data_IF_818609023547
#
_entry.id   IF_818609023547
#
_cell.length_a   1.000
_cell.length_b   1.000
_cell.length_c   1.000
_cell.angle_alpha   90.00
_cell.angle_beta   90.00
_cell.angle_gamma   90.00
#
_symmetry.space_group_name_H-M   'P 1'
#
loop_
_entity.id
_entity.type
_entity.pdbx_description
1 polymer ?
#
# COMPACT_ATOMS: atom_id res chain seq x y z
N UNK A 1 8.75 -8.27 3.90
CA UNK A 1 8.42 -7.94 2.42
C UNK A 1 9.12 -7.70 1.26
N UNK A 2 9.13 -8.25 0.36
CA UNK A 2 10.03 -8.41 -0.69
C UNK A 2 10.59 -7.07 -1.83
N UNK A 3 11.53 -7.12 -2.16
CA UNK A 3 11.69 -5.19 -2.63
C UNK A 3 10.58 -4.92 -3.52
N UNK A 4 9.54 -5.74 -4.73
CA UNK A 4 8.72 -5.70 -5.49
C UNK A 4 7.32 -5.30 -5.12
N UNK A 5 6.43 -5.38 -3.85
CA UNK A 5 5.95 -5.15 -3.36
C UNK A 5 5.25 -4.04 -2.63
N UNK A 6 4.33 -3.52 -2.91
CA UNK A 6 3.93 -1.94 -2.63
C UNK A 6 2.92 -2.17 -1.88
N UNK A 7 2.51 -1.37 -1.05
CA UNK A 7 1.30 -1.12 0.23
C UNK A 7 0.82 -0.70 -0.44
N UNK A 8 -0.74 -0.57 -1.03
CA UNK A 8 -1.58 0.31 -1.27
C UNK A 8 -2.40 -0.03 -0.13
N UNK A 9 -2.60 1.35 0.68
CA UNK A 9 -3.73 1.76 1.63
C UNK A 9 -4.70 2.68 1.17
N UNK A 10 -5.77 2.28 1.67
CA UNK A 10 -6.97 3.06 1.52
C UNK A 10 -7.19 4.14 2.65
N UNK A 11 -7.98 5.13 2.30
CA UNK A 11 -8.32 5.65 3.78
C UNK A 11 -9.91 5.61 3.75
N UNK A 12 -10.61 6.11 5.34
CA UNK A 12 -10.93 5.72 5.67
C UNK A 12 -12.31 6.30 4.65
N UNK A 13 -12.26 7.33 4.13
CA UNK A 13 -13.19 8.07 3.05
C UNK A 13 -12.69 7.36 1.68
N UNK A 14 -11.77 6.42 1.18
CA UNK A 14 -11.80 5.67 0.21
C UNK A 14 -12.58 4.18 0.25
N UNK A 15 -12.36 3.74 1.53
CA UNK A 15 -13.05 2.53 1.84
C UNK A 15 -14.65 2.81 1.73
N UNK A 16 -14.83 4.09 2.61
CA UNK A 16 -16.67 4.38 2.24
C UNK A 16 -17.07 4.94 0.93
N UNK A 17 -16.40 5.52 0.70
CA UNK A 17 -17.23 6.56 -0.52
C UNK A 17 -16.39 6.60 -2.16
N UNK A 18 -15.41 5.25 -2.15
CA UNK A 18 -14.85 5.26 -3.74
C UNK A 18 -15.41 3.98 -4.47
N UNK A 19 -15.24 4.36 -5.80
CA UNK A 19 -15.87 3.59 -6.48
C UNK A 19 -14.78 2.54 -6.87
N UNK A 20 -13.48 2.48 -6.86
CA UNK A 20 -12.60 1.56 -7.02
C UNK A 20 -12.45 0.29 -6.28
N UNK A 21 -12.56 1.43 -4.56
CA UNK A 21 -12.72 0.32 -3.86
C UNK A 21 -13.92 -1.03 -3.79
N UNK A 22 -14.71 0.06 -4.07
CA UNK A 22 -16.17 -0.72 -4.04
C UNK A 22 -16.38 -1.85 -5.11
N UNK A 23 -15.71 -1.33 -6.20
CA UNK A 23 -15.59 -2.44 -7.17
C UNK A 23 -14.74 -3.79 -7.00
N UNK A 24 -13.41 -3.24 -6.36
CA UNK A 24 -12.66 -4.52 -5.61
C UNK A 24 -13.25 -5.46 -4.71
N UNK A 25 -14.03 -4.87 -3.37
CA UNK A 25 -14.96 -5.33 -2.86
C UNK A 25 -15.90 -6.31 -3.40
N UNK A 26 -16.17 -5.85 -4.85
CA UNK A 26 -17.95 -6.58 -5.30
C UNK A 26 -17.19 -7.64 -6.27
N UNK A 27 -16.02 -7.61 -6.88
CA UNK A 27 -15.27 -8.68 -7.28
C UNK A 27 -15.12 -10.04 -5.84
N UNK A 28 -14.64 -9.69 -5.11
CA UNK A 28 -14.12 -10.36 -3.86
C UNK A 28 -15.75 -10.76 -3.26
N UNK A 29 -16.78 -10.43 -3.39
CA UNK A 29 -17.65 -10.44 -2.53
C UNK A 29 -19.00 -11.33 -3.39
N UNK A 30 -18.76 -11.04 -4.62
CA UNK A 30 -19.02 -12.51 -6.20
C UNK A 30 -18.39 -14.11 -6.14
N UNK A 31 -17.23 -13.74 -5.36
CA UNK A 31 -16.77 -14.88 -5.66
C UNK A 31 -16.22 -15.20 -7.13
N UNK A 32 -16.25 -13.71 -8.11
CA UNK A 32 -15.56 -13.67 -9.37
C UNK A 32 -16.88 -14.27 -10.19
N UNK A 33 -17.95 -14.57 -9.94
CA UNK A 33 -19.03 -15.34 -10.18
C UNK A 33 -20.09 -14.00 -11.42
N UNK A 34 -20.06 -13.10 -11.10
CA UNK A 34 -20.69 -11.55 -11.88
C UNK A 34 -19.55 -11.75 -12.87
N UNK A 35 -20.56 -11.47 -13.97
CA UNK A 35 -19.73 -11.45 -15.14
C UNK A 35 -19.57 -9.83 -15.44
N UNK A 36 -20.42 -8.96 -15.20
CA UNK A 36 -20.97 -7.63 -15.32
C UNK A 36 -19.71 -6.71 -14.53
N UNK A 37 -19.23 -7.18 -13.71
CA UNK A 37 -18.32 -7.05 -12.89
C UNK A 37 -16.99 -6.95 -13.09
N UNK A 38 -16.34 -8.39 -13.70
CA UNK A 38 -15.50 -8.69 -14.20
C UNK A 38 -15.06 -7.91 -15.04
N UNK A 39 -16.16 -7.45 -16.22
CA UNK A 39 -15.84 -6.95 -17.14
C UNK A 39 -15.50 -5.35 -17.27
N UNK A 40 -16.16 -4.86 -16.29
CA UNK A 40 -16.03 -3.43 -15.63
C UNK A 40 -14.64 -3.41 -15.45
N UNK A 41 -14.26 -4.31 -14.53
CA UNK A 41 -12.76 -4.55 -14.09
C UNK A 41 -11.74 -4.40 -14.74
N UNK A 42 -11.65 -5.54 -15.64
CA UNK A 42 -10.92 -5.63 -17.15
C UNK A 42 -10.78 -4.43 -17.74
N UNK A 43 -11.68 -4.04 -18.23
CA UNK A 43 -11.88 -3.07 -18.79
C UNK A 43 -11.13 -1.56 -18.10
N UNK A 44 -10.74 -1.23 -16.74
CA UNK A 44 -10.00 -0.20 -16.26
C UNK A 44 -8.90 -1.05 -15.84
N UNK A 45 -8.23 -2.04 -16.25
CA UNK A 45 -6.86 -2.50 -16.35
C UNK A 45 -6.77 -2.60 -17.48
N UNK A 46 -6.99 -2.73 -18.48
CA UNK A 46 -6.88 -2.65 -19.94
C UNK A 46 -6.31 -1.64 -20.71
N UNK A 47 -7.43 -0.73 -20.11
CA UNK A 47 -7.36 1.13 -20.15
C UNK A 47 -6.47 1.81 -19.67
N UNK A 48 -5.86 1.23 -18.48
CA UNK A 48 -4.31 2.00 -17.95
C UNK A 48 -3.26 1.41 -18.36
N UNK A 49 -3.18 0.01 -18.64
CA UNK A 49 -1.63 -0.90 -18.83
C UNK A 49 -1.31 0.05 -20.39
N UNK A 50 0.00 0.45 -20.06
CA UNK A 50 1.53 0.47 -21.13
C UNK A 50 2.26 -0.35 -21.23
N UNK A 51 1.92 -1.45 -21.91
CA UNK A 51 2.98 -2.72 -22.15
C UNK A 51 3.53 -2.58 -23.82
N UNK A 52 3.32 -1.60 -24.16
CA UNK A 52 3.81 -1.56 -25.43
C UNK A 52 2.75 -2.39 -26.79
N UNK A 53 3.44 -3.24 -27.44
CA UNK A 53 2.99 -4.08 -28.59
C UNK A 53 3.22 -5.44 -27.91
N UNK A 54 2.96 -5.39 -26.46
CA UNK A 54 3.34 -6.92 -26.39
C UNK A 54 2.06 -7.57 -26.14
N UNK A 55 1.35 -8.90 -26.24
CA UNK A 55 0.68 -9.48 -25.77
C UNK A 55 0.51 -9.47 -24.53
N UNK A 56 -0.41 -9.80 -23.74
CA UNK A 56 -0.80 -10.16 -22.12
C UNK A 56 -2.30 -11.09 -22.27
N UNK A 57 -1.67 -11.71 -20.92
CA UNK A 57 -2.53 -12.57 -20.19
C UNK A 57 -3.45 -12.01 -18.96
N UNK A 58 -4.66 -10.94 -18.53
CA UNK A 58 -5.05 -10.94 -17.43
C UNK A 58 -6.14 -12.19 -16.82
N UNK A 59 -4.85 -12.24 -15.26
CA UNK A 59 -5.85 -13.77 -14.88
C UNK A 59 -6.11 -13.25 -13.37
N UNK A 60 -6.94 -13.10 -12.60
CA UNK A 60 -8.55 -13.16 -11.99
C UNK A 60 -8.63 -13.84 -11.03
N UNK A 61 -7.87 -14.84 -9.83
CA UNK A 61 -8.39 -15.62 -9.19
C UNK A 61 -9.35 -14.80 -7.78
N UNK A 62 -10.49 -15.68 -6.99
CA UNK A 62 -10.27 -16.11 -5.69
C UNK A 62 -10.19 -17.50 -5.26
N UNK A 63 -9.57 -16.42 -3.84
CA UNK A 63 -9.53 -18.23 -3.09
C UNK A 63 -9.84 -17.68 -1.87
N UNK A 64 -9.41 -18.38 -0.68
CA UNK A 64 -10.21 -18.30 0.59
C UNK A 64 -9.03 -19.17 1.57
N UNK A 65 -8.68 -18.39 2.40
CA UNK A 65 -7.66 -18.55 3.55
C UNK A 65 -8.23 -19.08 4.90
N UNK A 66 -8.61 -20.24 5.55
CA UNK A 66 -9.01 -20.46 6.70
C UNK A 66 -7.72 -20.36 8.08
N UNK A 67 -8.18 -19.10 8.33
CA UNK A 67 -7.15 -18.80 9.77
C UNK A 67 -6.79 -19.90 10.58
N UNK A 68 -6.00 -20.46 11.43
CA UNK A 68 -5.69 -21.49 12.15
C UNK A 68 -6.37 -20.75 13.56
N UNK A 69 -6.45 -21.04 14.84
CA UNK A 69 -6.57 -20.80 15.97
C UNK A 69 -5.48 -21.57 16.78
N UNK A 70 -5.03 -20.63 17.67
CA UNK A 70 -4.10 -20.57 18.65
C UNK A 70 -5.20 -20.71 19.73
N UNK A 71 -5.05 -22.09 20.43
CA UNK A 71 -5.76 -21.98 21.76
C UNK A 71 -4.62 -21.07 23.02
N UNK A 72 -4.84 -21.37 24.11
CA UNK A 72 -4.51 -20.33 25.07
C UNK A 72 -3.04 -20.92 25.92
N UNK A 73 -2.47 -22.49 24.79
CA UNK A 73 -1.64 -22.57 25.08
C UNK A 73 -0.62 -22.96 23.79
N UNK A 74 -0.43 -21.96 22.57
CA UNK A 74 0.30 -21.45 21.61
C UNK A 74 0.33 -22.78 20.83
N UNK A 75 -1.09 -23.33 20.73
CA UNK A 75 -1.19 -24.70 19.94
C UNK A 75 -2.12 -24.63 19.10
N UNK A 76 -2.13 -24.94 18.05
CA UNK A 76 -2.67 -24.97 16.34
C UNK A 76 -3.88 -25.38 16.83
N UNK A 77 -5.17 -25.15 16.64
CA UNK A 77 -6.45 -25.71 16.83
C UNK A 77 -7.14 -25.73 15.46
N UNK A 78 -6.31 -27.08 14.29
CA UNK A 78 -7.01 -26.93 13.59
C UNK A 78 -8.56 -27.06 12.89
N UNK A 79 -9.64 -27.26 14.25
CA UNK A 79 -10.89 -27.28 13.82
C UNK A 79 -12.06 -26.10 15.10
N UNK A 80 -11.02 -25.06 15.20
CA UNK A 80 -11.51 -24.04 16.02
C UNK A 80 -11.88 -22.46 15.33
N UNK A 81 -11.56 -22.67 13.82
CA UNK A 81 -11.45 -21.29 13.06
C UNK A 81 -12.60 -21.26 12.30
N UNK A 82 -13.48 -20.46 13.19
CA UNK A 82 -14.86 -20.13 12.25
C UNK A 82 -14.42 -18.25 11.55
N UNK A 83 -13.24 -18.21 11.22
CA UNK A 83 -12.80 -17.08 10.25
C UNK A 83 -12.22 -17.51 8.73
N UNK A 84 -13.21 -17.40 7.96
CA UNK A 84 -12.68 -17.79 6.47
C UNK A 84 -12.12 -16.04 6.00
N UNK A 85 -11.06 -16.06 5.63
CA UNK A 85 -10.56 -14.84 4.66
C UNK A 85 -10.94 -14.92 3.21
N UNK A 86 -11.57 -14.44 2.96
CA UNK A 86 -11.68 -13.92 1.25
C UNK A 86 -11.01 -13.41 0.67
N UNK A 87 -10.24 -13.58 -0.63
CA UNK A 87 -9.46 -12.75 -1.25
C UNK A 87 -8.95 -12.54 -2.92
N UNK A 88 -9.07 -11.71 -4.07
CA UNK A 88 -8.76 -11.41 -4.90
C UNK A 88 -7.49 -11.83 -5.02
N UNK A 89 -6.83 -11.96 -6.27
CA UNK A 89 -5.44 -11.88 -6.85
C UNK A 89 -5.64 -11.50 -8.38
N UNK A 90 -5.04 -10.55 -9.13
CA UNK A 90 -4.88 -10.06 -10.07
C UNK A 90 -3.65 -10.28 -10.73
N UNK A 91 -3.33 -11.19 -11.89
CA UNK A 91 -1.91 -10.91 -12.49
C UNK A 91 -1.88 -10.62 -13.74
N UNK A 92 -1.09 -9.53 -14.55
CA UNK A 92 -0.85 -9.28 -15.93
C UNK A 92 0.12 -9.99 -15.94
N UNK A 93 0.22 -10.89 -17.02
CA UNK A 93 1.53 -11.85 -17.39
C UNK A 93 1.55 -11.41 -18.99
N UNK A 94 2.99 -11.22 -19.72
CA UNK A 94 3.61 -11.36 -20.50
C UNK A 94 2.86 -12.71 -21.55
N UNK A 95 2.73 -12.36 -22.76
CA UNK A 95 2.88 -13.25 -24.01
C UNK A 95 3.49 -13.56 -24.14
N UNK A 96 4.39 -14.67 -24.49
CA UNK A 96 5.65 -14.69 -25.39
C UNK A 96 5.48 -15.82 -26.45
N UNK A 97 6.02 -15.62 -27.10
CA UNK A 97 6.28 -16.65 -28.19
C UNK A 97 7.60 -18.03 -28.26
N UNK A 98 7.01 -18.84 -28.08
CA UNK A 98 7.98 -20.10 -28.08
C UNK A 98 8.95 -20.58 -29.10
N UNK A 99 10.20 -20.80 -29.21
CA UNK A 99 10.70 -21.33 -30.19
C UNK A 99 10.28 -22.24 -30.86
N UNK A 100 10.16 -22.73 -31.70
CA UNK A 100 9.47 -23.93 -32.36
C UNK A 100 10.37 -25.60 -31.94
N UNK A 101 10.28 -26.29 -31.33
CA UNK A 101 11.07 -27.18 -30.42
C UNK A 101 10.20 -28.87 -31.20
N UNK A 102 11.15 -29.71 -31.14
CA UNK A 102 10.18 -30.68 -31.40
C UNK A 102 9.37 -31.62 -30.24
N UNK A 103 8.14 -31.76 -30.65
CA UNK A 103 7.28 -32.47 -29.98
C UNK A 103 6.97 -34.00 -30.20
N UNK A 104 6.94 -35.04 -28.95
CA UNK A 104 6.80 -36.55 -29.51
C UNK A 104 5.43 -36.18 -28.83
N UNK A 105 4.46 -36.91 -29.85
CA UNK A 105 2.55 -36.57 -29.68
C UNK A 105 2.70 -38.06 -29.76
N UNK A 106 1.86 -38.61 -28.76
CA UNK A 106 1.54 -40.16 -28.78
C UNK A 106 0.65 -40.73 -29.44
N UNK A 107 -0.66 -39.69 -29.75
CA UNK A 107 -1.91 -40.07 -30.24
C UNK A 107 -1.31 -40.59 -32.11
N UNK A 108 -0.36 -39.61 -32.60
CA UNK A 108 -0.01 -40.36 -33.78
C UNK A 108 1.35 -41.08 -33.94
N UNK A 109 2.01 -41.14 -32.73
CA UNK A 109 3.33 -41.89 -32.63
C UNK A 109 4.42 -40.93 -33.22
N UNK A 110 3.88 -39.94 -33.67
CA UNK A 110 5.30 -38.88 -34.34
C UNK A 110 5.93 -37.60 -33.82
N UNK A 111 7.06 -37.25 -34.26
CA UNK A 111 7.39 -35.57 -33.81
C UNK A 111 6.79 -34.82 -34.57
N UNK A 112 6.48 -34.19 -33.95
CA UNK A 112 6.17 -32.47 -34.92
C UNK A 112 6.99 -31.37 -34.43
N UNK A 113 6.92 -30.06 -35.19
CA UNK A 113 7.19 -28.86 -34.42
C UNK A 113 6.47 -28.30 -33.74
N UNK A 114 6.14 -28.26 -32.40
CA UNK A 114 5.74 -27.30 -31.31
C UNK A 114 6.08 -25.75 -31.31
N UNK A 115 5.51 -25.13 -32.13
CA UNK A 115 5.03 -23.09 -31.94
C UNK A 115 4.23 -23.18 -31.14
N UNK A 116 4.23 -22.39 -30.14
CA UNK A 116 3.25 -21.77 -29.05
C UNK A 116 3.65 -20.80 -27.98
N UNK A 117 2.46 -20.12 -28.14
CA UNK A 117 2.53 -19.21 -27.24
C UNK A 117 2.91 -19.61 -25.28
N UNK A 118 3.72 -19.09 -24.75
CA UNK A 118 3.80 -19.57 -23.58
C UNK A 118 3.67 -18.03 -22.65
N UNK A 119 2.91 -18.35 -21.24
CA UNK A 119 2.49 -17.03 -20.26
C UNK A 119 3.62 -16.64 -19.64
N UNK A 120 4.44 -15.73 -19.64
CA UNK A 120 5.50 -15.70 -18.84
C UNK A 120 4.94 -15.15 -17.08
N UNK A 121 5.95 -15.05 -15.97
CA UNK A 121 5.76 -14.45 -14.88
C UNK A 121 4.77 -13.47 -14.47
N UNK A 122 4.67 -12.84 -14.04
CA UNK A 122 3.43 -11.45 -13.71
C UNK A 122 4.70 -10.67 -13.83
N UNK A 123 4.35 -9.42 -15.09
CA UNK A 123 4.45 -8.05 -14.74
C UNK A 123 4.28 -7.24 -13.62
N UNK A 124 3.12 -7.20 -13.46
CA UNK A 124 2.29 -6.64 -12.47
C UNK A 124 1.22 -7.47 -11.78
N UNK A 125 0.74 -7.35 -10.64
CA UNK A 125 -0.49 -7.81 -10.16
C UNK A 125 -0.22 -7.51 -8.79
N UNK A 126 -1.90 -7.47 -8.31
CA UNK A 126 -1.90 -7.25 -7.02
C UNK A 126 -2.88 -8.36 -6.49
N UNK A 127 -2.76 -8.16 -4.81
CA UNK A 127 -3.82 -8.73 -3.94
C UNK A 127 -4.55 -8.15 -3.26
N UNK A 128 -5.75 -8.55 -3.53
CA UNK A 128 -7.04 -7.63 -2.25
C UNK A 128 -7.96 -8.59 -1.62
N UNK A 129 -8.46 -7.94 -0.40
CA UNK A 129 -7.46 -7.43 0.47
C UNK A 129 -6.48 -7.90 1.19
N UNK A 130 -5.49 -7.08 1.61
CA UNK A 130 -4.16 -7.48 1.62
C UNK A 130 -4.46 -8.20 3.43
N UNK A 131 -3.48 -9.57 3.88
CA UNK A 131 -3.42 -9.87 5.54
C UNK A 131 -2.75 -8.97 6.12
N UNK A 132 -3.56 -8.76 7.26
CA UNK A 132 -2.90 -7.76 8.10
C UNK A 132 -2.71 -9.20 9.49
N UNK A 133 -1.77 -8.97 10.28
CA UNK A 133 -2.25 -10.08 11.89
C UNK A 133 -3.23 -11.21 11.84
N UNK A 134 -3.32 -11.65 11.02
CA UNK A 134 -4.62 -12.96 10.78
C UNK A 134 -5.49 -12.47 10.46
N UNK A 135 -6.01 -10.68 10.16
CA UNK A 135 -6.80 -10.70 9.83
C UNK A 135 -7.07 -10.24 7.93
N UNK A 136 -8.26 -10.25 6.96
CA UNK A 136 -8.12 -9.63 5.83
C UNK A 136 -8.45 -7.90 6.21
N UNK A 137 -7.77 -6.87 5.94
CA UNK A 137 -7.38 -5.69 6.33
C UNK A 137 -8.09 -4.98 4.63
N UNK A 138 -9.70 -4.85 4.92
CA UNK A 138 -9.78 -4.20 4.03
C UNK A 138 -9.49 -2.54 3.49
N UNK A 139 -8.78 -1.97 4.13
CA UNK A 139 -8.04 -0.71 4.37
C UNK A 139 -6.62 -0.99 3.60
N UNK A 140 -6.13 -2.68 2.92
CA UNK A 140 -5.17 -2.33 2.41
C UNK A 140 -5.31 -3.25 1.40
N UNK A 141 -4.12 -2.77 -0.01
CA UNK A 141 -3.76 -4.59 -1.19
C UNK A 141 -2.40 -4.17 -0.99
N UNK A 142 -1.89 -4.99 -1.68
CA UNK A 142 -0.64 -5.47 -1.90
C UNK A 142 -0.35 -5.58 -3.12
N UNK A 143 -0.24 -4.77 -3.86
CA UNK A 143 0.93 -4.46 -5.39
C UNK A 143 1.59 -4.84 -5.64
N UNK A 144 2.05 -5.45 -6.71
CA UNK A 144 3.38 -6.30 -7.49
C UNK A 144 3.73 -5.49 -8.39
N UNK A 145 5.20 -5.23 -8.48
CA UNK A 145 5.63 -4.72 -9.70
C UNK A 145 7.29 -5.37 -10.09
N UNK A 146 7.36 -6.19 -11.25
CA UNK A 146 8.42 -7.24 -12.02
C UNK A 146 9.94 -5.90 -11.58
N UNK A 147 10.04 -4.87 -11.73
CA UNK A 147 10.47 -4.40 -11.77
C UNK A 147 10.49 -3.16 -10.49
N UNK A 148 11.69 -2.55 -9.88
CA UNK A 148 11.31 -2.06 -8.79
C UNK A 148 11.07 -0.30 -9.22
N UNK A 149 11.73 -0.02 -10.31
CA UNK A 149 11.71 1.13 -10.64
C UNK A 149 10.42 1.89 -11.87
N UNK A 150 9.91 0.99 -12.37
CA UNK A 150 8.57 0.41 -12.73
C UNK A 150 7.26 0.40 -12.00
N UNK A 151 6.82 1.68 -11.43
CA UNK A 151 5.47 1.14 -10.24
C UNK A 151 4.46 1.27 -11.02
N UNK A 152 4.29 1.07 -12.17
CA UNK A 152 2.44 1.51 -12.85
C UNK A 152 1.67 1.77 -12.73
N UNK A 153 2.05 3.22 -12.25
CA UNK A 153 1.13 4.14 -11.44
C UNK A 153 -0.46 4.62 -12.30
N UNK A 154 -0.13 4.72 -13.37
CA UNK A 154 -1.42 4.75 -14.34
C UNK A 154 -2.54 3.36 -13.74
N UNK A 155 -2.09 2.54 -13.58
CA UNK A 155 -2.60 1.36 -13.13
C UNK A 155 -3.20 1.35 -11.71
N UNK A 156 -2.10 1.80 -10.81
CA UNK A 156 -2.53 2.22 -9.22
C UNK A 156 -3.44 3.24 -9.12
N UNK A 157 -3.17 4.34 -9.78
CA UNK A 157 -4.62 5.03 -10.11
C UNK A 157 -5.80 5.00 -10.40
N UNK A 158 -5.69 3.78 -11.72
CA UNK A 158 -7.13 3.14 -12.07
C UNK A 158 -7.89 2.14 -11.49
N UNK A 159 -6.77 1.25 -10.68
CA UNK A 159 -7.36 0.35 -9.72
C UNK A 159 -7.50 0.84 -8.80
N UNK A 160 -6.54 1.88 -8.00
CA UNK A 160 -6.87 1.36 -6.67
C UNK A 160 -7.24 3.56 -6.31
N UNK A 161 -7.31 4.23 -7.05
CA UNK A 161 -8.04 5.98 -7.00
C UNK A 161 -6.80 6.17 -6.24
N UNK A 162 -5.16 6.32 -6.15
CA UNK A 162 -4.02 6.54 -5.26
C UNK A 162 -3.14 6.75 -6.12
N UNK A 163 -2.07 7.89 -5.43
CA UNK A 163 -1.01 7.79 -6.03
C UNK A 163 0.20 6.61 -5.62
N UNK A 164 1.02 6.37 -5.74
CA UNK A 164 1.96 5.29 -5.18
C UNK A 164 2.52 5.66 -3.86
N UNK A 165 2.19 5.25 -3.02
CA UNK A 165 2.49 5.80 -1.84
C UNK A 165 4.60 6.15 -1.93
N UNK A 166 4.16 7.39 -1.04
CA UNK A 166 5.92 7.36 -0.77
C UNK A 166 6.33 6.31 -0.11
N UNK A 167 7.69 6.49 -0.22
CA UNK A 167 7.90 5.12 0.83
C UNK A 167 8.42 5.85 2.05
N UNK A 168 8.15 5.00 3.51
CA UNK A 168 8.59 5.72 4.48
C UNK A 168 9.62 6.29 4.76
N UNK A 169 10.68 6.14 3.88
CA UNK A 169 11.82 6.86 3.94
C UNK A 169 11.51 8.26 3.28
N UNK A 170 10.67 8.18 2.29
CA UNK A 170 10.47 9.60 1.79
C UNK A 170 9.20 10.30 2.74
N UNK A 171 8.91 9.73 2.79
CA UNK A 171 7.45 10.69 4.32
C UNK A 171 8.05 10.99 5.17
N UNK A 172 9.05 10.06 5.90
CA UNK A 172 10.32 10.46 6.91
C UNK A 172 10.97 12.18 6.25
N UNK A 173 11.92 11.68 5.34
CA UNK A 173 12.48 12.91 4.79
C UNK A 173 11.71 14.16 4.50
N UNK A 174 10.13 14.12 3.77
CA UNK A 174 9.89 15.22 3.60
C UNK A 174 9.18 15.81 4.90
N UNK A 175 8.71 14.75 5.96
CA UNK A 175 7.88 15.80 6.83
C UNK A 175 8.82 15.98 7.79
N UNK A 176 10.44 15.85 8.26
CA UNK A 176 11.85 16.34 8.50
C UNK A 176 11.74 17.50 8.25
N UNK A 177 11.76 17.49 6.50
CA UNK A 177 12.21 18.84 6.09
C UNK A 177 10.94 20.06 5.95
N UNK A 178 9.58 19.69 6.07
CA UNK A 178 8.44 20.21 6.17
C UNK A 178 8.87 21.32 7.95
N UNK A 179 9.06 20.42 8.68
CA UNK A 179 9.38 20.86 10.04
C UNK A 179 10.68 21.81 9.95
N UNK A 180 11.70 21.31 9.24
CA UNK A 180 13.06 22.05 9.52
C UNK A 180 12.54 23.88 8.86
N UNK A 181 11.81 23.90 7.81
CA UNK A 181 11.72 25.07 7.25
C UNK A 181 10.74 26.12 7.60
N UNK A 182 9.42 25.03 8.33
CA UNK A 182 8.66 25.76 9.39
C UNK A 182 9.26 26.38 10.41
N UNK A 183 9.99 25.42 11.24
CA UNK A 183 10.65 25.87 12.96
C UNK A 183 11.63 27.02 12.66
N UNK A 184 12.58 26.56 11.50
CA UNK A 184 14.12 27.17 11.32
C UNK A 184 14.64 27.58 13.16
N UNK A 185 14.75 28.63 13.17
CA UNK A 185 15.86 29.18 14.87
C UNK A 185 14.70 28.59 15.87
N UNK A 186 13.29 28.18 15.51
CA UNK A 186 12.17 27.93 16.56
C UNK A 186 12.50 26.00 17.26
N UNK A 187 12.97 25.67 16.21
CA UNK A 187 13.32 24.51 16.78
C UNK A 187 14.46 23.91 17.47
N UNK A 188 13.62 23.88 18.71
CA UNK A 188 14.50 23.30 19.92
C UNK A 188 14.09 21.88 20.66
N UNK A 189 15.07 21.05 21.53
CA UNK A 189 15.30 19.59 21.60
C UNK A 189 13.77 19.26 22.05
N UNK A 190 12.78 20.71 22.99
CA UNK A 190 11.71 19.96 24.17
C UNK A 190 10.61 20.16 23.00
N UNK A 191 10.93 21.05 22.04
CA UNK A 191 9.69 21.14 20.73
C UNK A 191 9.47 19.29 20.06
N UNK A 192 10.74 19.47 19.58
CA UNK A 192 11.25 17.83 18.77
C UNK A 192 10.49 16.66 19.98
N UNK A 193 10.90 16.40 20.98
CA UNK A 193 11.01 16.13 21.91
C UNK A 193 9.26 15.45 21.95
N UNK A 194 8.45 16.61 22.09
CA UNK A 194 6.87 16.95 22.25
C UNK A 194 6.16 16.04 20.96
N UNK A 195 6.73 16.50 20.02
CA UNK A 195 6.51 15.70 18.33
C UNK A 195 6.00 14.22 18.54
N UNK A 196 7.55 14.40 19.00
CA UNK A 196 7.98 12.53 18.80
C UNK A 196 6.81 11.85 19.41
N UNK A 197 6.81 12.41 21.30
CA UNK A 197 6.32 11.53 22.34
C UNK A 197 4.43 11.32 21.59
N UNK A 198 4.48 12.50 21.20
CA UNK A 198 2.86 12.69 20.91
C UNK A 198 2.41 11.66 19.53
N UNK A 199 3.33 11.63 18.75
CA UNK A 199 3.07 10.27 17.76
C UNK A 199 2.98 9.19 18.20
N UNK A 200 4.38 9.16 19.00
CA UNK A 200 4.43 7.67 19.69
C UNK A 200 3.16 7.28 20.57
N UNK A 201 2.54 8.15 21.19
CA UNK A 201 1.33 7.81 21.57
C UNK A 201 0.30 7.22 20.83
N UNK A 202 0.05 8.20 20.21
CA UNK A 202 -0.92 7.86 18.74
C UNK A 202 -0.41 6.40 18.08
N UNK A 203 0.60 5.95 17.92
CA UNK A 203 0.98 4.76 17.39
C UNK A 203 0.79 3.71 18.55
N UNK A 204 0.85 3.80 20.27
CA UNK A 204 0.59 2.52 21.01
C UNK A 204 -0.68 2.88 20.90
N UNK A 205 -1.89 3.91 21.19
CA UNK A 205 -2.60 3.70 21.60
C UNK A 205 -3.90 2.88 20.11
N UNK A 206 -3.34 3.09 18.78
CA UNK A 206 -3.76 2.52 17.25
C UNK A 206 -3.36 0.65 17.45
N UNK A 207 -2.26 0.70 17.83
CA UNK A 207 -1.95 -0.73 18.10
C UNK A 207 -2.81 -1.53 19.31
N UNK A 208 -2.87 -0.26 20.49
CA UNK A 208 -3.64 -1.23 21.27
C UNK A 208 -5.11 -1.51 21.34
N UNK A 209 -5.81 -0.61 20.40
CA UNK A 209 -7.29 -1.14 19.92
C UNK A 209 -7.34 -1.85 18.91
N UNK A 210 -6.69 -2.27 18.57
CA UNK A 210 -5.94 -3.67 17.20
C UNK A 210 -7.59 -2.87 16.57
N UNK A 211 -7.57 -1.71 15.80
CA UNK A 211 -8.28 -1.04 14.39
C UNK A 211 -7.86 -1.17 13.36
N UNK A 212 -8.86 -2.02 12.90
CA UNK A 212 -8.50 -2.36 11.42
C UNK A 212 -8.06 -1.43 10.39
N UNK A 213 -8.79 0.21 10.62
CA UNK A 213 -8.68 1.42 10.12
C UNK A 213 -7.03 2.04 9.85
N UNK A 214 -6.75 2.34 9.12
CA UNK A 214 -5.58 2.73 8.92
C UNK A 214 -5.18 3.90 10.19
N UNK A 215 -3.51 4.28 10.53
CA UNK A 215 -3.31 5.27 11.31
C UNK A 215 -2.98 6.28 10.78
N UNK A 216 -4.05 7.07 10.44
CA UNK A 216 -3.88 8.18 9.82
C UNK A 216 -3.77 9.85 10.60
N UNK A 217 -2.05 10.76 10.08
CA UNK A 217 -2.07 11.98 10.71
C UNK A 217 -2.37 13.06 9.97
N UNK A 218 -3.24 13.65 10.05
CA UNK A 218 -3.87 15.03 8.67
C UNK A 218 -2.73 15.60 8.94
N UNK A 219 -2.42 16.63 8.13
CA UNK A 219 -1.74 18.30 8.41
C UNK A 219 -2.02 18.52 9.11
N UNK A 220 -3.48 19.00 9.53
CA UNK A 220 -4.32 19.59 10.55
C UNK A 220 -4.07 19.46 11.62
N UNK A 221 -4.00 17.97 12.10
CA UNK A 221 -3.76 17.07 13.33
C UNK A 221 -2.45 17.28 13.67
N UNK A 222 -1.29 17.58 12.61
CA UNK A 222 -0.08 17.51 12.66
C UNK A 222 0.35 19.39 12.87
N UNK A 223 -0.48 19.89 12.72
CA UNK A 223 -0.50 21.80 12.49
C UNK A 223 -0.85 22.02 14.33
N UNK A 224 -1.78 21.22 15.29
CA UNK A 224 -2.29 21.12 15.94
C UNK A 224 -1.40 21.02 16.83
N UNK A 225 -0.23 19.69 16.85
CA UNK A 225 0.65 19.83 17.76
C UNK A 225 1.52 20.92 18.25
N UNK A 226 1.48 21.01 16.56
CA UNK A 226 2.86 22.12 16.97
C UNK A 226 2.47 23.78 17.70
N UNK A 227 0.78 23.82 17.53
CA UNK A 227 -0.07 25.16 18.17
C UNK A 227 0.16 24.60 19.29
N UNK A 228 0.12 23.39 20.07
CA UNK A 228 -0.34 23.07 21.36
C UNK A 228 0.82 23.48 22.41
N UNK A 229 2.02 23.15 21.52
CA UNK A 229 3.44 23.75 21.81
C UNK A 229 4.52 25.02 21.51
N UNK A 230 3.43 25.36 21.57
CA UNK A 230 3.54 27.11 21.47
C UNK A 230 3.71 27.56 20.16
N UNK A 231 3.91 27.08 19.27
CA UNK A 231 4.59 27.50 17.61
C UNK A 231 3.69 28.40 17.17
N UNK A 232 4.14 29.57 16.55
CA UNK A 232 3.75 31.27 16.23
C UNK A 232 2.60 30.28 14.94
N UNK A 233 1.83 31.08 15.22
CA UNK A 233 0.48 30.89 13.86
C UNK A 233 1.44 30.98 12.22
N UNK A 234 2.09 32.14 12.37
CA UNK A 234 3.37 32.17 11.08
C UNK A 234 4.03 30.89 10.42
N UNK A 235 4.45 30.31 11.15
CA UNK A 235 5.68 29.23 10.85
C UNK A 235 4.43 27.93 10.96
N UNK A 236 3.04 27.55 11.47
CA UNK A 236 1.93 26.58 11.04
C UNK A 236 1.78 26.92 9.94
N UNK A 237 1.53 27.92 9.30
CA UNK A 237 0.96 28.50 8.30
C UNK A 237 2.24 27.62 6.85
N UNK A 238 3.40 27.80 7.15
CA UNK A 238 4.64 27.89 6.07
C UNK A 238 4.14 26.16 6.54
N UNK A 239 4.69 25.64 7.56
CA UNK A 239 4.48 23.50 7.71
C UNK A 239 3.39 23.48 6.84
N UNK A 240 2.15 23.98 7.11
CA UNK A 240 0.80 23.27 6.29
C UNK A 240 1.47 23.97 4.61
N UNK A 241 1.92 24.73 4.25
CA UNK A 241 2.13 25.08 2.76
C UNK A 241 3.35 24.10 2.38
N UNK A 242 4.38 23.79 3.42
CA UNK A 242 5.33 22.86 2.96
C UNK A 242 5.03 21.41 3.07
N UNK A 243 3.92 21.19 3.82
CA UNK A 243 3.28 20.01 3.53
C UNK A 243 2.58 19.98 2.20
N UNK A 244 1.70 20.63 2.03
CA UNK A 244 0.93 20.43 0.68
C UNK A 244 1.76 20.48 -0.78
N UNK A 245 2.69 21.26 -0.29
CA UNK A 245 4.13 21.08 -1.59
C UNK A 245 4.43 19.47 -1.35
N UNK A 246 5.25 18.93 -0.41
CA UNK A 246 5.58 17.61 -0.67
C UNK A 246 4.56 16.22 -0.68
N UNK A 247 3.62 16.51 0.01
CA UNK A 247 2.71 15.39 0.11
C UNK A 247 1.25 15.80 -1.10
N UNK A 248 0.81 17.32 -1.28
CA UNK A 248 0.01 17.41 -1.90
C UNK A 248 -1.09 17.73 -1.03
N UNK A 249 -2.50 18.25 -1.41
CA UNK A 249 -3.26 18.72 -0.56
C UNK A 249 -4.23 17.97 -0.26
N UNK A 250 -4.67 17.84 1.29
CA UNK A 250 -5.10 17.23 2.34
C UNK A 250 -4.69 15.65 2.28
N UNK A 251 -3.58 15.43 2.07
CA UNK A 251 -2.56 14.40 2.29
C UNK A 251 -2.91 13.79 3.53
N UNK A 252 -2.91 12.73 3.87
CA UNK A 252 -2.67 11.97 5.18
C UNK A 252 -1.39 11.62 5.56
N UNK A 253 -0.76 11.08 6.58
CA UNK A 253 0.40 10.26 6.72
C UNK A 253 0.20 9.17 7.56
N UNK A 254 1.36 8.94 7.56
CA UNK A 254 1.06 7.20 8.90
C UNK A 254 2.19 7.50 10.15
N UNK A 255 1.68 8.32 10.91
CA UNK A 255 2.89 8.30 12.14
C UNK A 255 4.42 7.44 12.25
N UNK A 256 3.39 6.06 11.93
CA UNK A 256 4.39 5.18 11.85
C UNK A 256 5.54 5.13 11.10
N UNK A 257 5.76 5.83 10.06
CA UNK A 257 5.69 6.21 8.96
C UNK A 257 7.20 7.65 9.14
N UNK A 258 6.86 8.24 10.55
CA UNK A 258 7.48 9.39 10.53
C UNK A 258 8.49 9.19 11.46
N UNK A 259 8.25 8.47 12.47
CA UNK A 259 9.32 8.13 13.80
C UNK A 259 10.47 6.97 13.46
N UNK A 260 10.99 6.73 13.75
CA UNK A 260 11.72 5.48 13.95
C UNK A 260 11.85 4.86 15.44
N UNK A 261 11.21 3.37 15.69
CA UNK A 261 11.79 3.23 17.07
C UNK A 261 12.87 3.54 17.78
N UNK A 262 13.89 4.16 16.91
CA UNK A 262 15.53 3.90 17.36
C UNK A 262 15.58 5.58 17.74
N UNK A 263 15.04 6.74 16.72
CA UNK A 263 15.64 8.20 16.26
C UNK A 263 14.82 8.76 15.59
N UNK A 264 14.62 9.78 16.21
CA UNK A 264 13.98 10.77 15.33
C UNK A 264 14.85 12.17 14.92
N UNK A 265 14.78 12.94 13.97
CA UNK A 265 15.29 13.77 13.97
C UNK A 265 15.32 15.04 13.09
N UNK A 266 15.46 16.41 13.33
CA UNK A 266 14.53 17.34 12.61
C UNK A 266 16.47 18.56 12.36
N UNK A 267 16.40 18.30 11.11
CA UNK A 267 17.78 19.17 10.25
C UNK A 267 17.12 20.51 10.42
N UNK A 268 17.70 21.78 11.20
CA UNK A 268 17.87 23.26 11.18
C UNK A 268 19.71 23.32 9.97
N UNK A 269 19.17 24.75 9.90
CA UNK A 269 20.13 25.40 8.89
C UNK A 269 21.67 25.37 9.67
N UNK A 270 21.44 25.49 11.31
CA UNK A 270 22.46 26.19 12.61
C UNK A 270 22.92 24.10 13.47
N UNK A 271 21.36 23.39 12.92
CA UNK A 271 22.03 22.40 13.88
C UNK A 271 21.09 20.76 13.54
N UNK A 272 21.21 20.12 13.97
CA UNK A 272 20.47 18.78 13.94
C UNK A 272 20.13 18.34 15.41
N UNK A 273 18.86 18.42 15.89
CA UNK A 273 17.84 17.68 17.28
C UNK A 273 18.06 16.46 16.88
N UNK A 274 17.99 15.85 17.43
CA UNK A 274 17.86 14.03 17.36
C UNK A 274 17.37 13.85 18.66
N UNK A 275 16.28 12.86 18.78
CA UNK A 275 15.43 11.89 19.98
C UNK A 275 16.24 10.74 19.92
N UNK A 276 16.62 10.04 20.98
CA UNK A 276 16.65 8.66 21.18
C UNK A 276 15.48 8.20 21.82
N UNK A 277 15.04 6.92 21.49
CA UNK A 277 14.11 6.29 22.28
C UNK A 277 14.37 5.99 23.47
#
# INVERSE_FOLDING_TARGET
IGKNLIDIIFSTEQVADSDEHRLLMALRNSELKDGEIREEFYQKIINSLDLGDSNYLILLAYDTYDVPHKNKNDEMDADASDAVFSYVVCCVCPVKERKAELGFFPGDNEFHSCAGQIVAAPELGFLFPAFDDRAANIYNALFYSRKTDEIHQEVIDSVFHTTAPMSAAEQKEAFQNALSEALGDACNMELVQSIHDRLRDQIEQHKESHAPEPLELSVSDAAAILRDNGVEEEKILVFRDSCATQFGDGATLNPANLIDSSRFEVKTADATISVDP
#
